data_IF_496930219052
#
_entry.id   IF_496930219052
#
_cell.length_a   1.000
_cell.length_b   1.000
_cell.length_c   1.000
_cell.angle_alpha   90.00
_cell.angle_beta   90.00
_cell.angle_gamma   90.00
#
_symmetry.space_group_name_H-M   'P 1'
#
loop_
_entity.id
_entity.type
_entity.pdbx_description
1 polymer ?
#
# COMPACT_ATOMS: atom_id res chain seq x y z
N UNK A 1 -20.63 -30.97 41.97
CA UNK A 1 -20.94 -29.89 41.11
C UNK A 1 -19.71 -29.91 40.67
N UNK A 2 -19.57 -30.35 39.35
CA UNK A 2 -18.00 -30.67 38.31
C UNK A 2 -18.02 -29.59 37.61
N UNK A 3 -17.11 -28.51 37.77
CA UNK A 3 -17.19 -27.68 36.98
C UNK A 3 -16.02 -27.93 35.96
N UNK A 4 -16.41 -28.04 35.18
CA UNK A 4 -15.94 -27.99 33.53
C UNK A 4 -15.07 -26.73 33.08
N UNK A 5 -14.28 -26.92 32.47
CA UNK A 5 -13.29 -25.90 31.90
C UNK A 5 -13.82 -25.09 30.60
N UNK A 6 -14.28 -24.67 30.47
CA UNK A 6 -14.47 -23.78 29.43
C UNK A 6 -13.29 -23.42 28.07
N UNK A 7 -12.86 -24.45 27.43
CA UNK A 7 -11.93 -24.24 26.93
C UNK A 7 -12.18 -23.48 25.85
N UNK A 8 -11.73 -21.74 24.96
CA UNK A 8 -11.88 -20.96 24.61
C UNK A 8 -11.53 -21.39 23.10
N UNK A 9 -12.86 -22.21 22.09
CA UNK A 9 -12.56 -22.11 20.80
C UNK A 9 -11.25 -20.59 20.50
N UNK A 10 -10.02 -21.09 19.99
CA UNK A 10 -9.77 -19.42 19.41
C UNK A 10 -10.04 -19.71 17.99
N UNK A 11 -10.20 -18.71 17.30
CA UNK A 11 -10.76 -18.05 15.88
C UNK A 11 -9.96 -19.60 15.00
N UNK A 12 -11.06 -20.26 14.34
CA UNK A 12 -10.49 -21.16 13.19
C UNK A 12 -9.34 -20.20 12.04
N UNK A 13 -8.51 -20.63 12.33
CA UNK A 13 -7.39 -20.34 11.01
C UNK A 13 -8.14 -20.27 9.39
N UNK A 14 -8.60 -19.59 9.33
CA UNK A 14 -9.48 -19.62 8.11
C UNK A 14 -8.21 -19.66 6.56
N UNK A 15 -8.51 -20.97 6.29
CA UNK A 15 -7.82 -21.12 5.17
C UNK A 15 -8.40 -20.60 3.82
N UNK A 16 -7.76 -19.44 3.56
CA UNK A 16 -7.99 -18.73 2.42
C UNK A 16 -7.53 -19.76 1.25
N UNK A 17 -8.17 -20.08 0.51
CA UNK A 17 -8.04 -20.28 -1.02
C UNK A 17 -6.39 -19.93 -1.63
N UNK A 18 -5.39 -20.46 -2.19
CA UNK A 18 -4.41 -19.39 -3.25
C UNK A 18 -5.04 -18.74 -4.43
N UNK A 19 -5.80 -17.61 -3.65
CA UNK A 19 -6.09 -16.91 -4.60
C UNK A 19 -5.14 -15.93 -5.01
N UNK A 20 -4.36 -15.70 -6.17
CA UNK A 20 -3.38 -14.60 -6.72
C UNK A 20 -3.71 -13.47 -5.79
N UNK A 21 -3.11 -12.88 -4.98
CA UNK A 21 -3.88 -11.78 -3.67
C UNK A 21 -3.88 -10.70 -5.22
N UNK A 22 -5.15 -9.66 -5.28
CA UNK A 22 -4.92 -9.31 -6.05
C UNK A 22 -3.95 -8.06 -5.93
N UNK A 23 -3.44 -7.70 -7.20
CA UNK A 23 -2.24 -6.58 -6.63
C UNK A 23 -2.64 -5.26 -6.68
N UNK A 24 -3.78 -5.39 -5.76
CA UNK A 24 -4.29 -4.03 -5.54
C UNK A 24 -5.13 -3.98 -4.05
N UNK A 25 -4.50 -4.92 -3.04
CA UNK A 25 -5.09 -5.44 -1.93
C UNK A 25 -4.11 -4.52 -1.39
N UNK A 26 -3.55 -3.37 -1.52
CA UNK A 26 -2.86 -1.84 -0.69
C UNK A 26 -3.99 -1.09 -1.61
N UNK A 27 -5.05 -0.73 -1.35
CA UNK A 27 -5.43 0.29 -2.14
C UNK A 27 -5.92 1.00 -0.96
N UNK A 28 -6.08 2.65 -0.98
CA UNK A 28 -7.10 3.57 -0.49
C UNK A 28 -7.92 4.47 -1.55
N UNK A 29 -9.14 3.75 -1.38
CA UNK A 29 -10.04 4.54 -2.07
C UNK A 29 -9.95 6.27 -1.52
N UNK A 30 -10.61 6.87 -2.71
CA UNK A 30 -10.76 8.52 -2.52
C UNK A 30 -12.65 8.97 -2.61
N UNK A 31 -13.04 7.78 -2.84
CA UNK A 31 -14.80 7.94 -3.06
C UNK A 31 -15.07 9.31 -1.63
N UNK A 32 -16.09 9.91 -2.34
CA UNK A 32 -16.47 11.58 -1.30
C UNK A 32 -16.24 10.84 -0.17
N UNK A 33 -15.67 11.07 0.81
CA UNK A 33 -15.30 11.04 1.98
C UNK A 33 -14.78 12.31 2.37
N UNK A 34 -14.98 12.78 3.95
CA UNK A 34 -14.65 13.99 4.54
C UNK A 34 -13.32 13.51 4.74
N UNK A 35 -12.30 14.84 4.49
CA UNK A 35 -11.05 15.14 4.27
C UNK A 35 -10.68 14.80 5.41
N UNK A 36 -9.51 13.99 5.98
CA UNK A 36 -9.07 13.45 7.29
C UNK A 36 -7.17 14.40 7.55
N UNK A 37 -6.44 14.78 8.37
CA UNK A 37 -5.28 13.96 8.91
C UNK A 37 -4.78 12.53 8.45
N UNK A 38 -3.82 12.31 8.64
CA UNK A 38 -3.26 10.91 8.78
C UNK A 38 -3.28 10.11 9.82
N UNK A 39 -3.48 10.71 10.90
CA UNK A 39 -4.16 10.16 12.26
C UNK A 39 -6.02 10.03 12.11
N UNK A 40 -6.39 10.30 11.21
CA UNK A 40 -7.95 10.17 10.84
C UNK A 40 -9.04 10.99 12.00
N UNK A 41 -8.22 11.98 11.99
CA UNK A 41 -9.08 14.02 12.30
C UNK A 41 -9.59 14.27 10.91
N UNK A 42 -10.85 14.49 11.30
CA UNK A 42 -11.64 15.41 10.14
C UNK A 42 -11.17 16.93 10.21
N UNK A 43 -10.64 17.19 8.91
CA UNK A 43 -10.09 18.83 8.50
C UNK A 43 -11.47 19.55 8.01
N UNK A 44 -12.06 20.85 9.02
CA UNK A 44 -12.30 21.43 8.43
C UNK A 44 -12.86 22.40 7.34
N UNK A 45 -11.63 23.07 7.49
CA UNK A 45 -11.26 24.32 6.51
C UNK A 45 -9.41 24.02 5.80
N UNK A 46 -9.42 23.56 4.73
CA UNK A 46 -7.99 23.41 4.16
C UNK A 46 -6.97 24.26 3.06
N UNK A 47 -8.30 25.27 2.85
CA UNK A 47 -7.43 26.53 2.58
C UNK A 47 -6.71 27.34 2.95
N UNK A 48 -6.69 27.85 4.61
CA UNK A 48 -6.64 28.37 5.43
C UNK A 48 -5.51 28.01 6.70
N UNK A 49 -4.63 28.65 7.12
CA UNK A 49 -3.91 28.51 8.14
C UNK A 49 -4.87 29.03 9.57
N UNK A 50 -4.77 28.40 10.77
CA UNK A 50 -4.49 28.70 11.96
C UNK A 50 -3.73 30.43 12.22
N UNK A 51 -4.86 31.11 12.37
CA UNK A 51 -4.15 32.79 12.61
C UNK A 51 -4.54 33.17 13.90
N UNK A 52 -3.69 33.89 14.49
CA UNK A 52 -4.15 34.83 15.98
C UNK A 52 -4.60 36.62 15.46
N UNK A 53 -6.24 35.86 14.94
CA UNK A 53 -6.89 36.99 14.48
C UNK A 53 -6.54 36.98 12.49
N UNK A 54 -7.99 38.06 12.06
CA UNK A 54 -8.14 37.81 10.54
C UNK A 54 -6.68 37.95 9.57
N UNK A 55 -5.10 39.45 10.29
CA UNK A 55 -4.35 39.27 9.93
C UNK A 55 -3.39 39.41 10.79
N UNK A 56 -3.70 38.52 11.37
CA UNK A 56 -2.08 37.96 12.63
C UNK A 56 -1.43 36.89 12.25
N UNK A 57 -0.45 36.32 12.98
CA UNK A 57 0.59 35.47 12.80
C UNK A 57 -0.07 34.28 12.61
N UNK A 58 0.36 33.25 11.81
CA UNK A 58 0.14 31.69 12.47
C UNK A 58 1.04 31.03 13.33
N UNK A 59 -0.02 30.51 13.54
CA UNK A 59 0.19 29.60 14.94
C UNK A 59 0.79 28.49 15.48
N UNK A 60 1.82 27.96 16.04
CA UNK A 60 2.72 27.03 15.91
C UNK A 60 1.81 25.49 16.49
N UNK A 61 0.42 25.77 17.18
CA UNK A 61 -0.46 24.99 17.57
C UNK A 61 -1.26 24.24 16.46
N UNK A 62 -1.28 24.86 15.07
CA UNK A 62 -1.83 24.22 13.69
C UNK A 62 -1.61 22.96 13.38
N UNK A 63 -2.00 21.88 14.12
CA UNK A 63 -0.74 20.37 13.23
C UNK A 63 -1.52 19.83 12.44
N UNK A 64 -2.68 20.62 11.97
CA UNK A 64 -3.03 20.12 10.36
C UNK A 64 -2.20 20.99 9.22
N UNK A 65 -1.64 22.30 9.58
CA UNK A 65 -0.74 22.51 8.64
C UNK A 65 0.65 21.82 9.17
N UNK A 66 1.40 21.83 9.69
CA UNK A 66 2.83 20.74 10.41
C UNK A 66 2.15 19.72 9.03
N UNK A 67 1.75 19.02 9.98
CA UNK A 67 1.06 18.04 9.20
C UNK A 67 1.56 17.31 7.63
N UNK A 68 1.04 18.58 7.02
CA UNK A 68 0.08 18.50 5.50
C UNK A 68 1.63 19.00 5.06
N UNK A 69 2.86 19.94 5.33
CA UNK A 69 3.25 20.54 5.14
C UNK A 69 4.43 19.80 5.29
N UNK A 70 5.00 18.62 6.68
CA UNK A 70 6.17 18.19 7.06
C UNK A 70 5.93 16.83 5.98
N UNK A 71 4.39 16.19 5.42
CA UNK A 71 4.44 15.08 4.42
C UNK A 71 5.10 16.17 3.02
N UNK A 72 4.64 17.09 2.36
CA UNK A 72 5.11 17.27 1.39
C UNK A 72 6.92 17.62 1.36
N UNK A 73 7.32 18.29 2.45
CA UNK A 73 8.54 18.61 2.65
C UNK A 73 9.23 17.39 1.86
N UNK A 74 8.67 16.58 2.79
CA UNK A 74 9.76 14.84 2.88
C UNK A 74 9.30 14.28 1.52
N UNK A 75 8.72 14.24 0.48
CA UNK A 75 8.07 13.37 -0.68
C UNK A 75 9.04 13.04 -1.76
N UNK A 76 10.50 13.74 -1.26
CA UNK A 76 11.54 13.25 -2.27
C UNK A 76 11.98 12.33 -1.59
N UNK A 77 12.66 11.14 -1.97
CA UNK A 77 13.60 10.08 -2.19
C UNK A 77 14.51 10.30 -3.48
N UNK A 78 15.84 9.95 -2.41
CA UNK A 78 16.79 9.49 -3.81
C UNK A 78 16.54 8.81 -4.56
N UNK A 79 16.81 9.72 -6.00
CA UNK A 79 16.65 8.78 -7.38
C UNK A 79 17.88 7.33 -7.40
N UNK A 80 17.55 6.76 -8.12
CA UNK A 80 18.80 5.23 -8.44
C UNK A 80 19.68 5.82 -8.88
N UNK A 81 20.76 5.32 -8.68
CA UNK A 81 22.15 5.98 -9.30
C UNK A 81 21.89 6.12 -10.91
N UNK A 82 21.68 4.49 -11.14
CA UNK A 82 21.67 4.97 -13.35
C UNK A 82 20.18 4.23 -13.04
N UNK A 83 19.78 4.39 -14.47
CA UNK A 83 18.38 3.95 -14.53
C UNK A 83 17.27 4.75 -13.55
N UNK A 84 17.59 6.05 -13.44
CA UNK A 84 16.63 7.13 -12.92
C UNK A 84 15.15 7.41 -13.58
N UNK A 85 15.57 7.28 -14.66
CA UNK A 85 14.26 7.70 -15.44
C UNK A 85 13.61 6.07 -15.99
N UNK A 86 12.56 6.08 -15.42
CA UNK A 86 11.49 4.45 -16.26
C UNK A 86 10.30 4.55 -16.04
N UNK A 87 9.70 3.84 -16.67
CA UNK A 87 7.86 3.44 -16.34
C UNK A 87 8.09 2.43 -16.32
N UNK A 88 6.73 1.67 -15.22
CA UNK A 88 6.34 0.31 -14.97
C UNK A 88 4.54 -0.23 -15.17
N UNK A 89 4.70 -1.55 -15.53
CA UNK A 89 3.54 -1.59 -15.45
C UNK A 89 3.94 -2.92 -14.98
N UNK A 90 1.87 -3.41 -14.65
CA UNK A 90 1.76 -5.05 -14.18
C UNK A 90 1.87 -5.98 -15.22
N UNK A 91 1.84 -7.28 -15.13
CA UNK A 91 1.35 -8.20 -16.07
C UNK A 91 1.34 -9.52 -15.43
N UNK A 92 1.28 -10.62 -16.25
CA UNK A 92 1.89 -12.00 -15.80
C UNK A 92 2.48 -12.84 -17.04
N UNK A 93 3.23 -13.66 -16.60
CA UNK A 93 4.40 -14.77 -17.15
C UNK A 93 2.96 -15.59 -17.50
N UNK A 94 3.64 -16.85 -18.41
CA UNK A 94 2.46 -18.06 -18.74
C UNK A 94 3.88 -18.58 -19.16
N UNK A 95 4.26 -19.98 -18.13
CA UNK A 95 5.31 -20.86 -19.26
C UNK A 95 4.09 -21.48 -20.07
N UNK A 96 5.07 -21.68 -21.55
CA UNK A 96 4.07 -22.97 -22.67
C UNK A 96 4.44 -24.26 -22.41
N UNK A 97 5.74 -24.70 -21.77
CA UNK A 97 5.79 -25.89 -21.50
C UNK A 97 6.65 -26.34 -20.04
N UNK A 98 6.17 -27.23 -18.81
CA UNK A 98 7.79 -27.92 -18.33
C UNK A 98 9.13 -27.62 -18.57
N UNK A 99 9.34 -26.97 -17.86
CA UNK A 99 11.24 -27.18 -18.40
C UNK A 99 12.04 -27.71 -16.92
N UNK A 100 11.14 -28.82 -15.98
CA UNK A 100 11.52 -29.55 -15.17
C UNK A 100 13.28 -29.95 -15.55
N UNK A 101 13.08 -30.61 -16.54
CA UNK A 101 14.42 -31.44 -16.90
C UNK A 101 16.03 -30.37 -16.84
N UNK A 102 15.58 -28.98 -17.07
CA UNK A 102 16.38 -27.93 -16.96
C UNK A 102 16.26 -27.52 -15.43
N UNK A 103 15.59 -26.79 -15.21
CA UNK A 103 14.70 -26.45 -14.04
C UNK A 103 13.85 -26.95 -13.11
N UNK A 104 14.36 -26.39 -11.72
CA UNK A 104 13.26 -26.64 -10.57
C UNK A 104 12.59 -25.16 -10.07
N UNK A 105 12.82 -23.93 -11.05
CA UNK A 105 12.80 -22.97 -10.71
C UNK A 105 11.05 -23.16 -10.39
N UNK A 106 10.15 -22.44 -9.39
CA UNK A 106 8.42 -22.21 -9.72
C UNK A 106 7.93 -22.23 -10.81
N UNK A 107 8.14 -21.21 -11.72
CA UNK A 107 7.53 -20.23 -12.79
C UNK A 107 7.35 -21.20 -13.74
N UNK A 108 8.26 -22.29 -13.59
CA UNK A 108 8.54 -23.29 -15.14
C UNK A 108 8.28 -24.63 -14.81
N UNK A 109 7.73 -24.97 -13.68
CA UNK A 109 7.20 -26.27 -13.36
C UNK A 109 5.95 -26.88 -14.04
N UNK A 110 5.15 -26.10 -14.90
CA UNK A 110 3.92 -26.82 -15.38
C UNK A 110 3.80 -25.79 -16.73
N UNK A 111 2.88 -26.58 -17.44
CA UNK A 111 2.83 -25.53 -18.83
C UNK A 111 1.65 -24.80 -18.61
N UNK A 112 1.21 -23.92 -19.27
CA UNK A 112 -0.30 -22.82 -18.74
C UNK A 112 -0.16 -21.76 -16.95
N UNK A 113 1.33 -22.20 -16.00
CA UNK A 113 1.66 -21.51 -14.81
C UNK A 113 1.80 -20.26 -15.15
N UNK A 114 0.59 -19.63 -14.74
CA UNK A 114 0.53 -18.61 -14.64
C UNK A 114 1.34 -17.28 -13.10
N UNK A 115 1.94 -16.41 -13.37
CA UNK A 115 2.82 -15.93 -12.78
C UNK A 115 3.00 -14.17 -12.70
N UNK A 116 2.64 -13.63 -11.34
CA UNK A 116 2.11 -12.11 -11.87
C UNK A 116 3.38 -11.79 -11.89
N UNK A 117 3.70 -10.66 -12.32
CA UNK A 117 5.01 -9.68 -12.82
C UNK A 117 5.08 -8.35 -12.67
N UNK A 118 5.93 -8.09 -12.48
CA UNK A 118 6.00 -6.22 -12.49
C UNK A 118 7.49 -5.94 -13.25
N UNK A 119 7.49 -5.32 -14.49
CA UNK A 119 8.40 -5.03 -15.20
C UNK A 119 8.55 -3.09 -14.95
N UNK A 120 9.59 -2.54 -15.57
CA UNK A 120 10.42 -1.38 -15.22
C UNK A 120 11.44 -1.71 -16.37
N UNK A 121 11.27 -0.25 -17.43
CA UNK A 121 11.65 0.08 -18.73
C UNK A 121 12.42 1.24 -18.52
N UNK A 122 13.59 1.53 -18.74
CA UNK A 122 14.43 2.32 -18.05
C UNK A 122 15.70 3.05 -18.87
N UNK A 123 16.01 4.07 -19.17
CA UNK A 123 17.56 4.36 -19.54
C UNK A 123 18.78 4.37 -18.65
#
# INVERSE_FOLDING_TARGET
MKQQRMAGRGPAAGSRPAVPASPYAMRVDAVPSVLTTNQGVAIGDNQHSLKAGLRGPTLLEDFILREKITHFDHERIPERIVHARGSAAHGYFEAYQPLTDYTRAAPFQAAGKVTPLFARFST
#
